data_IF_957981876638
#
_entry.id   IF_957981876638
#
_cell.length_a   1.000
_cell.length_b   1.000
_cell.length_c   1.000
_cell.angle_alpha   90.00
_cell.angle_beta   90.00
_cell.angle_gamma   90.00
#
_symmetry.space_group_name_H-M   'P 1'
#
loop_
_entity.id
_entity.type
_entity.pdbx_description
1 polymer ?
#
# COMPACT_ATOMS: atom_id res chain seq x y z
N UNK A 1 -3.40 -7.34 -10.96
CA UNK A 1 -2.36 -6.75 -10.05
C UNK A 1 -3.02 -5.56 -8.83
N UNK A 2 -4.29 -5.32 -9.31
CA UNK A 2 -4.71 -4.23 -8.55
C UNK A 2 -5.88 -4.99 -7.24
N UNK A 3 -5.84 -6.02 -7.28
CA UNK A 3 -6.87 -6.49 -5.82
C UNK A 3 -5.85 -6.66 -4.97
N UNK A 4 -4.22 -6.94 -4.98
CA UNK A 4 -3.16 -6.57 -3.90
C UNK A 4 -2.87 -5.46 -3.38
N UNK A 5 -2.74 -4.97 -4.36
CA UNK A 5 -2.78 -2.82 -4.24
C UNK A 5 -3.65 -2.43 -3.77
N UNK A 6 -5.52 -2.83 -3.55
CA UNK A 6 -6.52 -2.39 -3.05
C UNK A 6 -6.03 -3.12 -1.28
N UNK A 7 -6.04 -4.30 -1.45
CA UNK A 7 -5.94 -4.57 0.10
C UNK A 7 -4.85 -4.10 0.79
N UNK A 8 -3.74 -3.96 0.64
CA UNK A 8 -2.02 -3.86 0.89
C UNK A 8 -1.97 -2.04 1.17
N UNK A 9 -2.00 -1.43 2.01
CA UNK A 9 -0.89 -0.55 2.74
C UNK A 9 -0.15 -0.29 3.86
N UNK A 10 0.31 0.21 3.81
CA UNK A 10 1.26 0.78 4.87
C UNK A 10 1.70 2.35 5.36
N UNK A 11 2.05 2.98 6.38
CA UNK A 11 2.35 4.01 6.92
C UNK A 11 3.23 4.76 6.74
N UNK A 12 4.64 3.36 6.60
CA UNK A 12 5.98 3.30 6.88
C UNK A 12 6.57 2.51 7.92
N UNK A 13 5.98 2.76 8.69
CA UNK A 13 6.30 1.78 10.00
C UNK A 13 5.97 0.40 10.18
N UNK A 14 4.32 0.31 9.25
CA UNK A 14 3.41 -0.92 9.31
C UNK A 14 3.31 -1.49 8.27
N UNK A 15 2.93 -2.49 7.98
CA UNK A 15 1.75 -3.21 6.79
C UNK A 15 0.30 -3.18 7.17
N UNK A 16 -0.33 -3.26 6.42
CA UNK A 16 -1.52 -3.22 6.90
C UNK A 16 -2.54 -4.17 5.93
N UNK A 17 -3.20 -5.21 5.68
CA UNK A 17 -3.89 -6.17 5.02
C UNK A 17 -5.19 -5.86 5.57
N UNK A 18 -6.18 -5.33 4.45
CA UNK A 18 -7.63 -5.22 4.82
C UNK A 18 -7.77 -4.09 6.18
N UNK A 19 -7.10 -3.09 6.16
CA UNK A 19 -6.58 -2.68 7.36
C UNK A 19 -6.46 -2.84 8.59
N UNK A 20 -6.35 -4.20 8.54
CA UNK A 20 -5.16 -4.80 10.06
C UNK A 20 -4.20 -4.44 9.74
N UNK A 21 -2.95 -4.13 10.99
CA UNK A 21 -1.93 -4.44 11.03
C UNK A 21 -1.29 -5.70 11.09
N UNK A 22 -0.22 -6.14 10.08
CA UNK A 22 0.24 -7.18 10.47
C UNK A 22 1.73 -7.34 10.89
N UNK A 23 2.73 -6.51 10.32
CA UNK A 23 4.01 -6.74 10.34
C UNK A 23 4.84 -5.79 10.55
N UNK A 24 5.80 -5.54 10.99
CA UNK A 24 6.57 -4.45 10.72
C UNK A 24 7.50 -3.81 9.65
N UNK A 25 7.13 -2.80 8.92
CA UNK A 25 8.24 -2.05 8.09
C UNK A 25 9.73 -2.56 7.76
N UNK A 26 10.70 -3.89 7.09
CA UNK A 26 11.69 -3.61 7.65
C UNK A 26 13.09 -2.72 6.60
N UNK A 27 11.94 -1.56 5.54
CA UNK A 27 12.69 -0.69 4.73
C UNK A 27 11.60 0.74 4.25
N UNK A 28 12.13 1.49 5.13
CA UNK A 28 11.21 2.85 4.43
C UNK A 28 11.20 2.88 2.98
N UNK A 29 12.36 2.73 2.27
CA UNK A 29 12.48 2.73 0.97
C UNK A 29 11.18 2.33 0.33
N UNK A 30 11.09 0.50 0.50
CA UNK A 30 10.52 -0.49 0.04
C UNK A 30 8.76 0.17 -0.44
N UNK A 31 8.38 0.56 1.68
CA UNK A 31 7.34 1.31 1.65
C UNK A 31 6.94 2.67 0.88
N UNK A 32 7.98 3.07 0.72
CA UNK A 32 7.58 4.46 -0.17
C UNK A 32 7.28 4.05 -1.27
N UNK A 33 8.05 3.11 -2.11
CA UNK A 33 7.92 2.74 -3.17
C UNK A 33 6.38 2.06 -3.61
N UNK A 34 6.30 1.64 -2.66
CA UNK A 34 4.71 0.63 -2.46
C UNK A 34 3.58 1.46 -2.34
N UNK A 35 3.91 2.25 -2.05
CA UNK A 35 2.35 3.17 -1.27
C UNK A 35 2.48 4.29 -2.64
N UNK A 36 3.53 4.38 -3.40
CA UNK A 36 3.64 5.40 -4.99
C UNK A 36 3.00 4.76 -5.58
N UNK A 37 3.46 3.65 -5.59
CA UNK A 37 2.72 2.32 -6.80
C UNK A 37 1.77 2.43 -6.71
N UNK A 38 0.86 2.16 -5.05
CA UNK A 38 -0.56 2.19 -5.05
C UNK A 38 -1.41 3.12 -5.28
N UNK A 39 -1.02 4.42 -5.16
CA UNK A 39 -1.58 5.51 -5.68
C UNK A 39 -1.44 5.88 -6.58
N UNK A 40 -0.52 5.55 -7.89
CA UNK A 40 -0.67 5.47 -8.86
C UNK A 40 -1.73 4.77 -9.84
N UNK A 41 -2.03 3.29 -9.07
CA UNK A 41 -3.10 2.63 -9.81
C UNK A 41 -4.31 2.82 -9.14
N UNK A 42 -4.39 3.37 -8.09
CA UNK A 42 -6.07 3.40 -7.58
C UNK A 42 -6.54 5.19 -7.70
N UNK A 43 -5.77 5.54 -9.87
CA UNK A 43 -6.86 6.85 -10.16
C UNK A 43 -8.37 6.12 -9.89
N UNK A 44 -9.14 7.62 -9.88
CA UNK A 44 -10.43 7.42 -10.16
C UNK A 44 -10.77 7.25 -11.52
N UNK A 45 -11.70 5.69 -11.52
CA UNK A 45 -12.36 5.71 -12.83
C UNK A 45 -13.00 7.18 -12.94
N UNK A 46 -12.80 7.53 -14.00
CA UNK A 46 -13.11 8.98 -14.22
C UNK A 46 -14.97 8.87 -14.44
N UNK A 47 -15.82 8.53 -14.06
CA UNK A 47 -17.46 8.44 -13.81
C UNK A 47 -17.76 9.82 -14.05
#
# INVERSE_FOLDING_TARGET
>A
MSFLFERISTDGLYWYVDGKKTEDVKSWRAAAIFEAGRLMTSRPDDR
#
